data_IF_420020258084
#
_entry.id   IF_420020258084
#
_cell.length_a   1.000
_cell.length_b   1.000
_cell.length_c   1.000
_cell.angle_alpha   90.00
_cell.angle_beta   90.00
_cell.angle_gamma   90.00
#
_symmetry.space_group_name_H-M   'P 1'
#
loop_
_entity.id
_entity.type
_entity.pdbx_description
1 polymer ?
#
# COMPACT_ATOMS: atom_id res chain seq x y z
N UNK A 1 22.15 13.20 -5.28
CA UNK A 1 22.01 11.97 -4.23
C UNK A 1 20.06 11.55 -4.44
N UNK A 2 19.17 12.06 -4.90
CA UNK A 2 17.88 12.19 -4.46
C UNK A 2 16.98 11.29 -5.36
N UNK A 3 17.71 10.23 -6.43
CA UNK A 3 16.88 9.37 -7.01
C UNK A 3 17.08 8.23 -6.72
N UNK A 4 17.37 8.30 -5.78
CA UNK A 4 17.52 6.17 -5.20
C UNK A 4 16.35 5.61 -4.35
N UNK A 5 15.43 6.29 -3.81
CA UNK A 5 14.51 5.66 -2.82
C UNK A 5 12.60 5.76 -3.35
N UNK A 6 12.93 6.32 -4.59
CA UNK A 6 11.50 6.09 -5.56
C UNK A 6 11.76 4.57 -6.47
N UNK A 7 12.69 4.39 -6.41
CA UNK A 7 13.44 3.10 -6.69
C UNK A 7 12.53 1.74 -6.51
N UNK A 8 12.71 1.68 -5.26
CA UNK A 8 12.53 0.32 -4.00
C UNK A 8 10.73 -0.32 -4.80
N UNK A 9 9.75 0.68 -5.26
CA UNK A 9 8.90 0.19 -6.05
C UNK A 9 9.05 -0.33 -7.83
N UNK A 10 9.77 0.26 -8.24
CA UNK A 10 10.79 -0.37 -9.52
C UNK A 10 11.92 -0.95 -9.38
N UNK A 11 12.43 -1.70 -7.76
CA UNK A 11 13.50 -2.53 -8.25
C UNK A 11 12.82 -3.59 -8.34
N UNK A 12 11.94 -3.85 -7.59
CA UNK A 12 11.40 -5.58 -7.89
C UNK A 12 11.34 -5.86 -9.64
N UNK A 13 12.04 -4.94 -10.52
CA UNK A 13 11.80 -5.20 -11.82
C UNK A 13 13.63 -5.26 -12.61
N UNK A 14 14.69 -4.73 -11.37
CA UNK A 14 15.68 -4.61 -11.73
C UNK A 14 16.49 -5.24 -11.23
N UNK A 15 16.71 -6.53 -10.19
CA UNK A 15 17.82 -6.94 -9.55
C UNK A 15 18.04 -8.57 -10.49
N UNK A 16 18.49 -7.99 -11.86
CA UNK A 16 19.00 -8.93 -12.76
C UNK A 16 20.46 -9.63 -12.43
N UNK A 17 20.68 -10.65 -11.54
CA UNK A 17 21.28 -11.69 -11.88
C UNK A 17 21.27 -12.32 -12.86
N UNK A 18 22.02 -12.09 -14.32
CA UNK A 18 21.43 -13.15 -15.34
C UNK A 18 22.46 -14.23 -15.28
N UNK A 19 21.55 -15.64 -15.16
CA UNK A 19 21.67 -16.43 -15.96
C UNK A 19 20.71 -17.79 -15.95
N UNK A 20 20.08 -17.33 -17.98
CA UNK A 20 19.01 -18.22 -18.24
C UNK A 20 17.58 -18.06 -18.29
N UNK A 21 17.43 -17.97 -19.28
CA UNK A 21 15.68 -17.82 -19.94
C UNK A 21 15.08 -17.92 -18.56
N UNK A 22 14.91 -16.70 -17.83
CA UNK A 22 13.21 -16.45 -16.88
C UNK A 22 12.20 -15.68 -17.97
N UNK A 23 11.25 -16.81 -18.07
CA UNK A 23 10.04 -16.05 -19.16
C UNK A 23 9.78 -14.91 -18.04
N UNK A 24 9.72 -14.00 -18.87
CA UNK A 24 8.83 -12.45 -17.30
C UNK A 24 7.53 -12.91 -16.85
N UNK A 25 7.24 -13.71 -15.65
CA UNK A 25 6.12 -14.18 -14.68
C UNK A 25 5.53 -13.11 -14.24
N UNK A 26 4.47 -12.62 -14.55
CA UNK A 26 4.01 -11.97 -13.69
C UNK A 26 3.52 -11.62 -12.31
N UNK A 27 4.71 -11.19 -11.79
CA UNK A 27 4.81 -11.47 -10.03
C UNK A 27 4.55 -10.15 -9.08
N UNK A 28 3.84 -10.57 -8.30
CA UNK A 28 2.90 -9.35 -7.78
C UNK A 28 3.90 -9.30 -6.04
N UNK A 29 4.27 -8.12 -5.90
CA UNK A 29 4.80 -8.21 -4.59
C UNK A 29 4.03 -7.85 -3.43
N UNK A 30 3.85 -8.33 -2.23
CA UNK A 30 3.09 -7.73 -1.00
C UNK A 30 3.97 -7.74 -0.45
N UNK A 31 4.32 -6.55 0.34
CA UNK A 31 5.05 -5.85 1.91
C UNK A 31 4.39 -5.41 2.53
N UNK A 32 4.96 -5.70 3.77
CA UNK A 32 4.61 -5.33 5.12
C UNK A 32 6.35 -5.01 5.38
N UNK A 33 6.10 -4.19 6.65
CA UNK A 33 7.43 -3.54 7.66
C UNK A 33 7.53 -3.94 8.84
N UNK A 34 8.25 -4.44 9.24
CA UNK A 34 8.45 -4.84 11.13
C UNK A 34 9.39 -3.92 10.93
N UNK A 35 9.78 -2.93 12.08
CA UNK A 35 10.88 -2.08 12.57
C UNK A 35 11.33 -1.66 11.10
N UNK A 36 12.67 -1.98 11.46
CA UNK A 36 13.63 -1.68 9.86
C UNK A 36 13.69 -3.18 8.89
N UNK A 37 13.15 -3.87 9.00
CA UNK A 37 12.68 -5.26 7.70
C UNK A 37 11.78 -5.01 7.16
N UNK A 38 12.16 -5.18 5.77
CA UNK A 38 11.44 -5.19 4.98
C UNK A 38 11.18 -6.93 4.73
N UNK A 39 9.69 -7.04 4.76
CA UNK A 39 8.71 -8.17 4.26
C UNK A 39 8.45 -8.11 3.10
N UNK A 40 9.20 -9.18 2.08
CA UNK A 40 8.13 -9.32 0.76
C UNK A 40 7.68 -10.46 0.32
N UNK A 41 6.79 -10.69 0.08
CA UNK A 41 6.00 -11.91 -0.93
C UNK A 41 6.21 -11.07 -2.16
N UNK A 42 7.07 -12.98 -2.84
CA UNK A 42 6.83 -12.42 -4.44
C UNK A 42 6.10 -13.69 -4.81
N UNK A 43 4.36 -13.50 -5.43
CA UNK A 43 3.60 -13.99 -5.70
C UNK A 43 3.28 -13.93 -7.40
N UNK A 44 3.21 -15.37 -8.10
CA UNK A 44 2.75 -15.37 -9.23
C UNK A 44 1.03 -15.37 -9.50
N UNK A 45 0.39 -14.13 -9.28
CA UNK A 45 -0.88 -13.77 -9.59
C UNK A 45 -1.80 -14.68 -10.62
N UNK A 46 -0.90 -15.30 -12.00
CA UNK A 46 -1.53 -15.99 -13.07
C UNK A 46 -1.58 -17.31 -12.48
N UNK A 47 -0.45 -18.19 -11.98
CA UNK A 47 -1.18 -19.51 -11.42
C UNK A 47 -1.12 -19.55 -10.00
N UNK A 48 -1.30 -18.32 -9.53
CA UNK A 48 -1.58 -18.24 -7.76
C UNK A 48 -0.73 -18.68 -6.44
N UNK A 49 0.39 -18.45 -7.12
CA UNK A 49 1.11 -19.79 -6.31
C UNK A 49 2.54 -18.45 -5.48
N UNK A 50 2.68 -18.47 -4.28
CA UNK A 50 3.85 -17.87 -3.74
C UNK A 50 4.96 -18.51 -4.65
N UNK A 51 6.03 -17.55 -4.49
CA UNK A 51 7.35 -18.19 -4.97
C UNK A 51 8.36 -17.87 -3.27
N UNK A 52 8.60 -17.00 -3.18
CA UNK A 52 9.77 -16.79 -1.59
C UNK A 52 9.11 -15.44 -0.73
N UNK A 53 9.75 -15.53 0.82
CA UNK A 53 9.24 -14.76 1.36
C UNK A 53 10.79 -14.17 1.39
N UNK A 54 11.40 -12.48 1.59
CA UNK A 54 12.32 -11.69 1.15
C UNK A 54 12.71 -11.10 2.64
N UNK A 55 13.08 -10.98 3.16
CA UNK A 55 13.36 -10.21 4.79
C UNK A 55 14.31 -9.51 4.72
N UNK A 56 14.57 -8.08 4.02
CA UNK A 56 15.35 -7.49 3.71
C UNK A 56 15.67 -6.63 4.99
N UNK A 57 16.90 -6.56 5.50
CA UNK A 57 17.68 -5.94 6.50
C UNK A 57 18.41 -4.55 6.07
N UNK A 58 18.18 -3.64 7.07
CA UNK A 58 19.00 -2.17 6.72
C UNK A 58 20.43 -2.42 6.41
N UNK A 59 20.94 -3.73 6.73
CA UNK A 59 22.54 -4.14 6.59
C UNK A 59 22.88 -4.42 5.31
N UNK A 60 22.02 -4.36 3.98
CA UNK A 60 21.94 -5.27 2.89
C UNK A 60 22.30 -6.33 2.94
N UNK A 61 21.43 -7.17 3.99
CA UNK A 61 21.63 -8.51 4.25
C UNK A 61 19.85 -8.93 3.88
N UNK A 62 20.14 -9.94 2.72
CA UNK A 62 19.12 -10.27 2.24
C UNK A 62 18.64 -12.17 2.70
N UNK A 63 17.71 -12.18 3.74
CA UNK A 63 17.35 -13.57 3.96
C UNK A 63 16.01 -13.81 3.25
N UNK A 64 16.11 -15.05 2.91
CA UNK A 64 15.22 -15.85 1.42
C UNK A 64 14.58 -17.19 2.30
N UNK A 65 13.06 -16.90 2.29
CA UNK A 65 13.17 -18.32 2.86
C UNK A 65 11.78 -18.97 2.14
N UNK A 66 12.31 -19.86 0.93
CA UNK A 66 11.69 -20.27 0.15
C UNK A 66 10.69 -21.39 0.27
N UNK A 67 9.74 -21.69 -0.51
CA UNK A 67 7.85 -22.42 -0.72
C UNK A 67 8.78 -23.78 -0.30
N UNK A 68 8.44 -24.88 1.05
CA UNK A 68 8.79 -25.76 1.39
C UNK A 68 7.54 -27.21 0.77
N UNK A 69 6.23 -26.61 1.34
CA UNK A 69 5.00 -27.55 1.14
C UNK A 69 3.96 -26.35 1.25
N UNK A 70 3.16 -27.25 0.32
CA UNK A 70 1.66 -26.50 0.02
C UNK A 70 0.46 -27.58 0.62
N UNK A 71 -0.30 -27.25 1.72
CA UNK A 71 -0.96 -27.84 1.58
C UNK A 71 -2.41 -27.35 0.98
N UNK A 72 -2.66 -28.33 0.07
CA UNK A 72 -4.19 -28.06 -0.82
C UNK A 72 -5.39 -27.78 0.09
N UNK A 73 -5.50 -28.44 1.06
CA UNK A 73 -6.79 -28.99 1.74
C UNK A 73 -7.00 -27.32 2.90
N UNK A 74 -5.76 -27.02 3.36
CA UNK A 74 -5.79 -25.59 3.97
C UNK A 74 -5.39 -24.24 3.31
N UNK A 75 -5.38 -24.74 2.24
CA UNK A 75 -4.48 -23.38 1.37
C UNK A 75 -3.81 -22.90 1.77
N UNK A 76 -2.50 -23.73 2.31
CA UNK A 76 -1.63 -22.81 3.36
C UNK A 76 -0.50 -23.40 2.59
N UNK A 77 0.73 -22.54 2.65
CA UNK A 77 1.88 -22.49 2.21
C UNK A 77 3.01 -22.61 3.55
N UNK A 78 4.47 -23.02 3.22
CA UNK A 78 4.91 -22.99 4.13
C UNK A 78 6.60 -23.09 3.68
N UNK A 79 7.47 -21.56 4.28
CA UNK A 79 8.49 -21.35 3.84
C UNK A 79 9.48 -21.39 4.98
N UNK A 80 10.72 -21.84 4.58
CA UNK A 80 12.19 -22.03 6.05
C UNK A 80 12.86 -21.25 4.84
N UNK A 81 14.25 -20.44 5.75
CA UNK A 81 14.82 -20.12 5.58
C UNK A 81 16.55 -21.16 5.59
N UNK A 82 16.62 -20.85 4.14
CA UNK A 82 18.46 -21.66 4.51
C UNK A 82 19.44 -21.50 5.32
N UNK A 83 19.31 -19.78 5.54
CA UNK A 83 20.65 -19.17 6.13
C UNK A 83 20.39 -19.27 7.66
N UNK A 84 19.21 -19.06 7.97
CA UNK A 84 18.51 -18.34 9.52
C UNK A 84 17.55 -20.36 10.24
N UNK A 85 17.00 -19.38 11.30
CA UNK A 85 15.79 -20.24 11.52
C UNK A 85 14.75 -19.57 11.59
N UNK A 86 14.66 -18.61 10.43
CA UNK A 86 13.40 -17.92 10.03
C UNK A 86 12.05 -18.83 9.07
N UNK A 87 11.04 -18.93 9.51
CA UNK A 87 10.02 -19.53 8.77
C UNK A 87 8.48 -18.47 8.34
N UNK A 88 7.82 -19.15 7.80
CA UNK A 88 6.56 -18.29 7.50
C UNK A 88 5.69 -19.45 7.64
N UNK A 89 4.48 -19.16 7.45
CA UNK A 89 3.02 -19.84 6.82
C UNK A 89 2.55 -18.27 6.40
N UNK A 90 1.97 -19.23 5.02
CA UNK A 90 0.98 -17.93 4.27
C UNK A 90 -0.49 -18.49 4.32
N UNK A 91 -1.79 -18.33 4.37
CA UNK A 91 -3.10 -18.25 3.96
C UNK A 91 -3.31 -17.24 3.42
N UNK A 92 -4.50 -17.45 2.78
CA UNK A 92 -5.65 -16.31 2.37
C UNK A 92 -6.14 -15.94 3.65
N UNK A 93 -6.56 -14.86 3.66
CA UNK A 93 -7.60 -13.95 4.65
C UNK A 93 -9.16 -14.51 4.66
N UNK A 94 -9.57 -14.59 3.97
CA UNK A 94 -11.02 -14.91 3.40
C UNK A 94 -11.04 -15.29 1.53
N UNK A 95 -11.97 -16.21 1.81
CA UNK A 95 -12.54 -16.71 -0.24
C UNK A 95 -13.06 -15.32 -0.55
N UNK A 96 -13.47 -14.73 0.27
CA UNK A 96 -14.38 -12.98 -0.35
C UNK A 96 -13.22 -12.37 -1.04
N UNK A 97 -12.21 -12.39 -0.34
CA UNK A 97 -10.91 -11.28 -1.04
C UNK A 97 -9.63 -12.64 -0.84
N UNK A 98 -9.16 -12.89 -1.87
CA UNK A 98 -8.22 -14.07 -1.89
C UNK A 98 -6.92 -13.47 -2.35
N UNK A 99 -7.01 -11.91 -2.36
CA UNK A 99 -5.91 -11.20 -2.66
C UNK A 99 -5.16 -10.39 -1.44
N UNK A 100 -5.70 -10.89 -0.12
CA UNK A 100 -5.48 -10.55 0.93
C UNK A 100 -4.90 -11.64 2.14
N UNK A 101 -3.63 -11.41 2.27
CA UNK A 101 -3.16 -12.89 2.57
C UNK A 101 -2.33 -12.55 3.90
N UNK A 102 -2.40 -13.39 4.82
CA UNK A 102 -2.07 -13.42 6.45
C UNK A 102 -1.07 -14.19 5.99
N UNK A 103 0.64 -13.68 6.51
CA UNK A 103 1.57 -14.39 6.55
C UNK A 103 2.31 -14.06 8.56
N UNK A 104 2.05 -15.78 8.70
CA UNK A 104 2.75 -15.58 10.25
C UNK A 104 3.76 -16.24 10.14
N UNK A 105 4.85 -15.24 10.31
CA UNK A 105 6.41 -15.16 9.80
C UNK A 105 7.29 -15.32 11.80
N UNK A 106 8.24 -16.16 11.71
CA UNK A 106 9.16 -16.12 12.88
C UNK A 106 10.57 -15.66 12.44
N UNK A 107 10.84 -15.23 12.91
CA UNK A 107 12.46 -14.51 13.37
C UNK A 107 12.64 -14.37 14.22
N UNK A 108 13.98 -15.20 14.73
CA UNK A 108 14.54 -15.11 16.20
C UNK A 108 13.88 -15.78 17.43
N UNK A 109 13.06 -16.62 17.19
CA UNK A 109 11.83 -17.37 17.67
C UNK A 109 10.67 -16.38 18.32
N UNK A 110 10.62 -15.37 17.61
CA UNK A 110 9.20 -14.04 17.85
C UNK A 110 8.33 -14.74 16.56
N UNK A 111 7.25 -14.92 16.76
CA UNK A 111 6.04 -15.09 15.63
C UNK A 111 5.35 -13.55 15.60
N UNK A 112 4.97 -13.40 14.43
CA UNK A 112 3.90 -12.17 14.27
C UNK A 112 3.04 -12.47 12.84
N UNK A 113 1.76 -12.35 13.09
CA UNK A 113 1.07 -12.39 12.09
C UNK A 113 0.78 -11.01 11.06
N UNK A 114 1.02 -11.08 9.81
CA UNK A 114 1.39 -9.86 9.05
C UNK A 114 0.40 -10.15 8.27
N UNK A 115 -0.76 -8.89 7.94
CA UNK A 115 -1.55 -8.49 6.70
C UNK A 115 -1.04 -8.31 5.72
N UNK A 116 -0.24 -8.90 4.86
CA UNK A 116 0.24 -8.14 3.54
C UNK A 116 -0.75 -7.17 2.78
N UNK A 117 -0.20 -6.53 2.13
CA UNK A 117 -0.52 -5.61 0.99
C UNK A 117 0.20 -5.76 0.00
N UNK A 118 -1.03 -5.72 -0.83
CA UNK A 118 -0.50 -6.22 -2.64
C UNK A 118 -0.32 -4.62 -3.26
N UNK A 119 0.56 -4.52 -3.45
CA UNK A 119 1.63 -2.94 -4.36
C UNK A 119 0.50 -2.23 -5.31
N UNK A 120 0.17 -3.38 -6.17
CA UNK A 120 -0.83 -3.16 -7.16
C UNK A 120 -2.28 -2.60 -6.85
N UNK A 121 -2.70 -2.81 -5.55
CA UNK A 121 -4.30 -2.49 -4.95
C UNK A 121 -3.76 -1.03 -3.86
N UNK A 122 -2.16 -0.56 -3.82
CA UNK A 122 -2.63 0.43 -3.01
C UNK A 122 -2.82 1.83 -3.60
N UNK A 123 -3.30 3.08 -2.74
CA UNK A 123 -3.49 4.11 -3.35
C UNK A 123 -2.60 4.89 -2.79
N UNK A 124 -1.72 5.56 -3.67
CA UNK A 124 -0.73 6.55 -3.10
C UNK A 124 -1.26 8.26 -2.69
N UNK A 125 -1.46 8.69 -1.52
CA UNK A 125 -2.52 9.41 -1.16
C UNK A 125 -1.29 10.33 -0.11
N UNK A 126 -1.96 12.15 -0.13
CA UNK A 126 -1.69 12.71 0.72
C UNK A 126 -2.53 12.91 2.18
N UNK A 127 -1.94 13.52 3.14
CA UNK A 127 -2.53 13.85 4.48
C UNK A 127 -3.15 15.20 4.03
N UNK A 128 -4.47 15.25 4.06
CA UNK A 128 -5.23 16.56 3.90
C UNK A 128 -5.97 16.97 5.22
N UNK A 129 -5.60 17.20 6.19
CA UNK A 129 -6.23 17.08 7.57
C UNK A 129 -6.41 18.92 7.81
N UNK A 130 -7.84 19.41 8.17
CA UNK A 130 -8.81 20.62 7.91
C UNK A 130 -8.61 21.16 9.46
N UNK A 131 -8.07 20.08 10.47
CA UNK A 131 -8.37 20.22 11.50
C UNK A 131 -7.51 21.07 12.07
N UNK A 132 -7.18 21.85 13.10
CA UNK A 132 -6.01 22.36 13.60
C UNK A 132 -4.53 21.93 14.30
N UNK A 133 -5.00 20.53 14.64
CA UNK A 133 -4.15 19.54 15.22
C UNK A 133 -3.79 18.52 14.29
N UNK A 134 -2.56 17.83 14.80
CA UNK A 134 -1.82 16.81 14.54
C UNK A 134 -3.17 15.94 13.92
N UNK A 135 -2.48 15.17 12.99
CA UNK A 135 -3.27 14.34 12.29
C UNK A 135 -3.19 12.30 12.89
N UNK A 136 -4.20 11.81 13.41
CA UNK A 136 -3.90 10.78 14.64
C UNK A 136 -3.90 9.51 13.81
N UNK A 137 -3.25 8.75 13.78
CA UNK A 137 -3.02 7.36 13.11
C UNK A 137 -3.10 6.56 14.62
N UNK A 138 -4.02 5.54 14.07
CA UNK A 138 -4.89 4.38 14.59
C UNK A 138 -3.94 3.03 14.80
N UNK A 139 -4.37 2.31 15.95
CA UNK A 139 -3.94 0.70 16.04
C UNK A 139 -5.41 0.05 15.12
N UNK A 140 -6.57 0.23 14.86
CA UNK A 140 -7.64 -0.06 14.23
C UNK A 140 -9.23 1.23 13.96
N UNK A 141 -9.92 0.57 13.32
CA UNK A 141 -10.88 1.72 12.77
C UNK A 141 -11.66 2.08 14.52
N UNK A 142 -11.40 3.16 14.71
CA UNK A 142 -11.88 3.92 15.95
C UNK A 142 -10.74 3.48 16.64
N UNK A 143 -10.04 2.85 17.11
CA UNK A 143 -9.07 2.27 18.21
C UNK A 143 -8.35 3.54 18.65
N UNK A 144 -7.04 3.03 19.30
CA UNK A 144 -6.29 4.15 19.82
C UNK A 144 -5.06 4.18 18.69
N UNK A 145 -5.21 5.71 20.00
CA UNK A 145 -3.97 6.78 18.80
C UNK A 145 -2.36 6.29 18.80
N UNK A 146 -1.75 5.49 17.83
CA UNK A 146 -0.58 5.01 18.04
C UNK A 146 0.24 6.13 17.41
N UNK A 147 -0.06 7.00 16.57
CA UNK A 147 1.28 8.00 16.22
C UNK A 147 -0.05 9.08 15.90
N UNK A 148 1.07 10.40 15.51
CA UNK A 148 0.48 11.72 15.27
C UNK A 148 1.53 11.93 13.92
N UNK A 149 0.77 12.26 12.97
CA UNK A 149 1.07 13.21 12.13
C UNK A 149 1.04 14.34 12.03
N UNK A 150 2.61 15.65 12.44
CA UNK A 150 2.53 16.76 12.60
C UNK A 150 1.74 17.49 11.39
N UNK A 151 1.12 18.98 12.04
CA UNK A 151 0.32 19.74 10.93
C UNK A 151 1.03 20.12 9.75
N UNK A 152 2.36 20.99 10.21
CA UNK A 152 2.85 21.30 9.90
C UNK A 152 3.77 20.95 8.88
N UNK A 153 4.12 19.46 8.41
CA UNK A 153 4.74 18.40 7.88
C UNK A 153 4.03 18.27 6.65
N UNK A 154 4.09 17.83 5.54
CA UNK A 154 3.81 17.42 4.13
C UNK A 154 3.99 15.51 4.22
N UNK A 155 2.83 15.09 4.45
CA UNK A 155 2.75 13.73 4.70
C UNK A 155 2.10 12.79 3.32
N UNK A 156 3.06 11.72 3.26
CA UNK A 156 2.42 11.16 2.17
C UNK A 156 2.45 9.67 2.68
N UNK A 157 0.97 8.58 2.31
CA UNK A 157 0.80 7.11 2.95
C UNK A 157 0.63 6.12 1.18
N UNK A 158 1.10 5.50 1.40
CA UNK A 158 0.45 4.09 0.67
C UNK A 158 -1.40 3.64 1.94
N UNK A 159 -2.40 3.62 1.00
CA UNK A 159 -3.30 3.09 1.38
C UNK A 159 -3.57 1.57 0.78
N UNK A 160 -4.12 0.69 1.91
CA UNK A 160 -4.30 -0.53 1.02
C UNK A 160 -6.12 -0.49 1.66
N UNK A 161 -6.73 -1.63 2.61
CA UNK A 161 -8.04 -2.29 2.48
C UNK A 161 -8.34 -0.65 3.42
N UNK A 162 -9.58 -0.95 2.89
CA UNK A 162 -10.66 0.19 3.52
C UNK A 162 -11.86 -0.55 4.57
N UNK A 163 -11.95 -0.31 5.19
CA UNK A 163 -13.37 -0.60 6.65
C UNK A 163 -13.75 0.46 7.11
N UNK A 164 -15.07 0.56 6.76
CA UNK A 164 -15.95 1.95 7.45
C UNK A 164 -15.25 3.37 7.24
N UNK A 165 -14.88 3.71 6.05
CA UNK A 165 -14.07 5.09 6.09
C UNK A 165 -12.41 4.70 6.58
N UNK A 166 -11.76 3.80 7.13
CA UNK A 166 -10.83 3.55 7.68
C UNK A 166 -10.22 3.37 6.72
N UNK A 167 -8.67 3.18 6.37
CA UNK A 167 -7.75 3.18 5.70
C UNK A 167 -6.72 2.54 6.04
N UNK A 168 -6.42 1.38 6.26
CA UNK A 168 -4.95 0.39 6.58
C UNK A 168 -3.67 1.33 5.88
N UNK A 169 -3.18 1.69 6.51
CA UNK A 169 -1.55 2.03 6.38
C UNK A 169 -0.81 0.97 6.01
N UNK A 170 -0.39 0.69 4.60
CA UNK A 170 0.75 -0.01 3.88
C UNK A 170 1.84 -0.22 4.90
N UNK A 171 2.34 -1.25 4.96
CA UNK A 171 4.09 -1.30 5.35
C UNK A 171 4.56 -0.17 7.02
N UNK A 172 3.41 0.32 7.36
CA UNK A 172 3.01 0.98 8.30
C UNK A 172 4.27 2.22 8.08
N UNK A 173 4.54 2.71 7.04
CA UNK A 173 5.58 4.18 7.44
C UNK A 173 4.67 5.05 6.37
N UNK A 174 5.37 6.37 7.05
CA UNK A 174 5.15 7.32 6.18
C UNK A 174 6.04 8.41 5.47
N UNK A 175 6.12 8.61 4.19
CA UNK A 175 6.56 9.53 3.63
C UNK A 175 6.35 10.99 3.94
N UNK A 176 7.71 11.71 5.16
CA UNK A 176 7.52 13.00 5.67
C UNK A 176 8.43 14.22 5.39
N UNK A 177 7.93 15.32 5.15
CA UNK A 177 8.98 16.02 4.44
C UNK A 177 8.58 17.52 5.22
N UNK A 178 9.18 18.23 6.07
CA UNK A 178 9.35 19.11 7.13
C UNK A 178 10.07 19.74 7.44
N UNK A 179 10.21 20.67 8.34
CA UNK A 179 11.24 20.74 8.89
C UNK A 179 12.28 20.37 10.04
N UNK A 180 12.14 19.45 10.74
CA UNK A 180 12.26 18.40 11.71
C UNK A 180 13.04 16.72 10.51
N UNK A 181 12.10 16.68 9.43
CA UNK A 181 12.73 14.99 9.07
C UNK A 181 12.31 15.58 7.59
N UNK A 182 12.84 14.41 6.76
CA UNK A 182 12.79 14.38 5.50
C UNK A 182 13.09 12.81 5.03
N UNK A 183 11.75 12.55 4.33
CA UNK A 183 11.87 11.04 4.14
C UNK A 183 11.01 9.70 4.90
N UNK A 184 11.18 8.60 4.25
CA UNK A 184 10.18 7.62 5.12
C UNK A 184 10.48 7.21 6.45
N UNK A 185 9.27 7.36 6.88
CA UNK A 185 9.52 7.13 8.59
C UNK A 185 8.14 6.18 9.13
N UNK A 186 8.73 5.52 9.90
CA UNK A 186 8.04 4.25 10.49
C UNK A 186 7.20 4.82 11.74
N UNK A 187 5.73 4.36 11.08
CA UNK A 187 4.79 4.68 12.22
C UNK A 187 4.65 3.66 13.85
N UNK A 188 4.97 2.68 13.16
CA UNK A 188 5.27 1.35 14.46
C UNK A 188 6.04 0.28 13.66
N UNK A 189 6.50 -0.12 14.57
CA UNK A 189 7.08 -1.47 14.12
C UNK A 189 6.05 -3.01 13.99
N UNK A 190 5.41 -2.76 14.84
CA UNK A 190 4.06 -4.12 14.95
C UNK A 190 2.96 -3.03 15.07
N UNK A 191 2.02 -4.58 14.39
CA UNK A 191 0.65 -4.52 14.46
C UNK A 191 0.23 -3.61 12.87
N UNK A 192 -1.30 -3.01 13.12
CA UNK A 192 -1.46 -2.21 11.90
C UNK A 192 -1.42 -1.15 12.19
N UNK A 193 -1.51 -0.09 11.47
CA UNK A 193 -1.81 1.64 11.07
C UNK A 193 -3.24 1.34 10.30
N UNK A 194 -4.06 2.64 11.05
CA UNK A 194 -5.22 2.76 10.13
C UNK A 194 -5.12 4.53 10.21
N UNK A 195 -5.65 5.13 9.23
CA UNK A 195 -5.87 6.25 8.86
C UNK A 195 -7.57 7.03 8.16
N UNK A 196 -8.13 7.48 8.88
CA UNK A 196 -9.86 7.98 8.61
C UNK A 196 -9.78 8.56 7.25
N UNK A 197 -10.71 8.69 6.16
CA UNK A 197 -10.75 9.09 4.65
C UNK A 197 -10.66 10.58 4.59
N UNK A 198 -11.24 11.29 5.97
CA UNK A 198 -11.73 12.50 5.85
C UNK A 198 -10.49 13.42 6.11
N UNK A 199 -9.16 12.80 6.70
CA UNK A 199 -7.85 13.52 6.77
C UNK A 199 -6.38 13.02 5.45
N UNK A 200 -7.33 12.24 4.37
CA UNK A 200 -6.43 12.17 3.36
C UNK A 200 -7.04 12.72 1.97
N UNK A 201 -6.50 12.93 0.95
CA UNK A 201 -6.77 13.50 0.05
C UNK A 201 -6.02 12.93 -1.38
N UNK A 202 -6.06 13.28 -2.26
CA UNK A 202 -5.55 12.98 -3.81
C UNK A 202 -5.94 14.12 -4.47
N UNK A 203 -4.92 14.63 -5.60
CA UNK A 203 -5.28 15.94 -6.09
C UNK A 203 -5.47 15.29 -7.52
N UNK A 204 -6.34 15.86 -8.24
CA UNK A 204 -6.41 15.42 -10.16
C UNK A 204 -5.37 15.77 -10.86
N UNK A 205 -5.19 15.13 -12.01
CA UNK A 205 -3.98 15.34 -12.91
C UNK A 205 -4.48 15.81 -14.30
N UNK A 206 -5.50 16.19 -13.99
CA UNK A 206 -6.07 17.10 -15.48
C UNK A 206 -5.20 18.38 -15.97
N UNK A 207 -4.05 18.28 -15.75
CA UNK A 207 -3.07 19.72 -15.68
C UNK A 207 -3.43 20.49 -17.21
N UNK A 208 -3.83 19.83 -17.76
CA UNK A 208 -4.27 20.52 -19.12
C UNK A 208 -5.39 20.68 -19.86
N UNK A 209 -5.87 21.01 -18.70
CA UNK A 209 -7.42 21.38 -19.10
C UNK A 209 -8.89 20.13 -19.14
N UNK A 210 -8.40 18.81 -19.37
CA UNK A 210 -8.61 17.90 -19.63
C UNK A 210 -10.02 17.55 -18.89
N UNK A 211 -11.35 17.40 -19.19
CA UNK A 211 -12.88 17.00 -18.79
C UNK A 211 -12.71 15.65 -18.15
N UNK A 212 -12.77 15.96 -16.59
CA UNK A 212 -12.97 14.41 -16.27
C UNK A 212 -13.99 14.24 -15.43
N UNK A 213 -14.56 13.01 -15.25
CA UNK A 213 -15.92 12.55 -14.93
C UNK A 213 -15.79 11.39 -13.20
N UNK A 214 -16.56 11.90 -12.78
CA UNK A 214 -17.26 10.79 -11.57
C UNK A 214 -18.24 10.19 -12.24
N UNK A 215 -18.41 8.89 -12.10
CA UNK A 215 -18.89 7.90 -12.25
C UNK A 215 -19.69 6.90 -11.08
N UNK A 216 -21.37 6.48 -11.75
CA UNK A 216 -21.58 5.99 -10.57
C UNK A 216 -20.94 4.38 -10.48
N UNK A 217 -20.18 3.47 -11.41
CA UNK A 217 -19.86 2.35 -10.79
C UNK A 217 -18.52 2.41 -11.49
N UNK A 218 -17.22 1.55 -10.82
CA UNK A 218 -16.15 1.60 -11.22
C UNK A 218 -16.27 0.70 -12.90
N UNK A 219 -16.65 1.78 -14.02
CA UNK A 219 -16.44 1.19 -14.97
C UNK A 219 -16.75 2.75 -16.40
N UNK A 220 -16.00 2.68 -17.54
CA UNK A 220 -15.72 3.43 -18.38
C UNK A 220 -16.95 3.92 -19.34
N UNK A 221 -17.61 2.75 -18.51
CA UNK A 221 -19.47 2.64 -19.40
C UNK A 221 -20.41 3.34 -18.58
N UNK A 222 -20.20 3.54 -17.21
CA UNK A 222 -20.59 4.11 -16.47
C UNK A 222 -21.47 5.34 -16.24
N UNK A 223 -22.40 5.47 -16.38
CA UNK A 223 -23.36 7.04 -16.20
C UNK A 223 -22.05 8.03 -15.52
N UNK A 224 -22.19 9.29 -15.85
CA UNK A 224 -21.53 10.20 -15.69
C UNK A 224 -22.62 10.79 -13.86
N UNK A 225 -21.99 11.03 -13.07
CA UNK A 225 -22.34 11.79 -11.72
C UNK A 225 -21.88 13.07 -11.70
N UNK A 226 -20.44 13.40 -11.85
CA UNK A 226 -20.29 14.79 -11.67
C UNK A 226 -19.10 14.96 -12.59
N UNK A 227 -19.27 16.08 -13.46
CA UNK A 227 -18.13 16.09 -14.84
C UNK A 227 -17.56 17.70 -14.13
N UNK A 228 -16.38 18.02 -14.31
CA UNK A 228 -15.17 19.01 -14.08
C UNK A 228 -13.97 19.37 -14.95
N UNK A 229 -13.39 20.25 -15.03
CA UNK A 229 -12.40 20.40 -15.97
C UNK A 229 -11.17 21.38 -14.74
N UNK A 230 -11.40 21.44 -14.12
CA UNK A 230 -9.94 22.44 -13.17
C UNK A 230 -9.92 21.04 -12.35
N UNK A 231 -8.41 21.33 -11.84
CA UNK A 231 -7.86 20.21 -11.05
C UNK A 231 -8.40 20.77 -9.29
N UNK A 232 -8.94 19.46 -9.02
CA UNK A 232 -9.63 19.05 -7.81
C UNK A 232 -8.98 18.60 -6.67
N UNK A 233 -9.29 18.95 -5.66
CA UNK A 233 -9.08 17.77 -4.34
C UNK A 233 -10.13 17.03 -3.65
N UNK A 234 -9.77 15.64 -3.90
CA UNK A 234 -10.93 14.61 -3.61
C UNK A 234 -10.91 13.86 -2.19
N UNK A 235 -11.52 13.22 -1.64
CA UNK A 235 -11.41 12.30 -0.79
C UNK A 235 -11.20 11.30 -1.48
N UNK A 236 -10.65 9.85 -0.92
CA UNK A 236 -10.70 8.77 -1.54
C UNK A 236 -11.45 7.78 -0.22
N UNK A 237 -12.62 7.33 -0.90
CA UNK A 237 -13.44 6.42 -0.24
C UNK A 237 -13.58 4.92 -0.44
N UNK A 238 -12.83 4.17 -1.08
CA UNK A 238 -12.75 3.17 -2.26
C UNK A 238 -12.41 2.74 -2.78
N UNK A 239 -11.30 1.44 -2.96
CA UNK A 239 -10.79 1.19 -4.17
C UNK A 239 -11.05 -0.33 -4.88
N UNK A 240 -11.33 -0.34 -6.31
CA UNK A 240 -11.34 -1.76 -7.17
C UNK A 240 -10.86 -1.42 -7.97
N UNK A 241 -9.38 -2.22 -7.90
CA UNK A 241 -8.80 -2.47 -9.29
C UNK A 241 -7.82 -0.85 -9.60
N UNK A 242 -8.13 -0.35 -10.69
CA UNK A 242 -7.82 0.70 -11.35
C UNK A 242 -8.99 1.92 -10.91
N UNK A 243 -9.92 1.66 -10.34
CA UNK A 243 -10.60 2.36 -9.88
C UNK A 243 -10.78 2.76 -8.54
N UNK A 244 -10.97 4.39 -8.29
CA UNK A 244 -11.21 4.55 -6.86
C UNK A 244 -12.36 5.48 -6.83
N UNK A 245 -12.98 4.89 -5.49
CA UNK A 245 -14.02 6.39 -5.35
C UNK A 245 -13.94 6.89 -4.63
N UNK A 246 -14.11 8.25 -4.64
CA UNK A 246 -13.71 9.71 -4.69
C UNK A 246 -14.93 10.40 -4.28
N UNK A 247 -14.78 11.39 -3.41
CA UNK A 247 -15.71 12.64 -2.54
C UNK A 247 -15.42 13.75 -2.94
N UNK A 248 -15.92 14.76 -3.48
CA UNK A 248 -15.43 16.36 -3.25
C UNK A 248 -15.36 17.32 -1.71
N UNK A 249 -14.12 17.87 -2.02
CA UNK A 249 -14.33 18.34 -0.17
C UNK A 249 -15.50 19.01 0.43
N UNK A 250 -16.45 19.45 -0.22
CA UNK A 250 -17.63 19.93 -0.18
C UNK A 250 -18.98 18.95 -0.04
N UNK A 251 -18.63 17.48 -0.33
CA UNK A 251 -19.10 16.40 0.05
C UNK A 251 -20.47 16.68 -0.69
N UNK A 252 -20.45 17.07 -1.91
CA UNK A 252 -21.94 16.97 -2.79
C UNK A 252 -21.69 16.28 -3.65
N UNK A 253 -20.73 15.79 -4.18
CA UNK A 253 -20.52 15.14 -5.58
C UNK A 253 -20.00 14.03 -5.04
N UNK A 254 -20.46 12.22 -5.30
CA UNK A 254 -19.27 11.55 -5.20
C UNK A 254 -19.33 10.32 -6.44
N UNK A 255 -18.34 9.75 -6.56
CA UNK A 255 -18.51 8.79 -7.70
C UNK A 255 -17.17 8.21 -8.06
N UNK A 256 -16.92 6.99 -8.73
CA UNK A 256 -15.44 6.46 -9.50
C UNK A 256 -15.07 7.50 -10.36
N UNK A 257 -13.73 7.24 -10.49
CA UNK A 257 -12.82 7.81 -11.27
C UNK A 257 -11.14 6.64 -11.28
N UNK A 258 -10.75 6.88 -12.71
CA UNK A 258 -9.53 5.83 -12.60
C UNK A 258 -8.39 6.52 -11.90
N UNK A 259 -7.52 5.60 -11.31
CA UNK A 259 -6.40 5.94 -10.77
C UNK A 259 -5.19 6.85 -11.47
N UNK A 260 -5.44 6.44 -12.62
CA UNK A 260 -4.88 7.30 -13.81
C UNK A 260 -4.60 8.96 -14.01
N UNK A 261 -5.61 9.43 -13.04
CA UNK A 261 -5.99 10.78 -13.10
C UNK A 261 -6.26 11.43 -11.90
N UNK A 262 -5.13 10.52 -11.01
CA UNK A 262 -5.07 10.75 -9.59
C UNK A 262 -3.72 10.93 -9.44
N UNK A 263 -3.43 12.12 -7.98
CA UNK A 263 -1.96 12.39 -7.75
C UNK A 263 -1.98 12.27 -5.77
N UNK A 264 -1.30 11.26 -5.89
CA UNK A 264 -1.05 11.06 -3.64
C UNK A 264 -0.01 12.18 -3.46
N UNK A 265 0.51 12.89 -4.39
CA UNK A 265 1.64 14.10 -3.96
C UNK A 265 1.46 15.61 -3.73
N UNK A 266 1.61 15.75 -1.95
CA UNK A 266 1.41 16.88 -1.71
C UNK A 266 2.26 17.78 -2.28
N UNK A 267 3.53 17.58 -3.32
CA UNK A 267 4.63 18.59 -3.20
C UNK A 267 4.85 19.16 -4.35
N UNK A 268 4.76 17.97 -5.31
CA UNK A 268 5.06 18.13 -6.82
C UNK A 268 3.68 17.40 -7.76
N UNK A 269 3.47 18.05 -8.76
CA UNK A 269 2.48 17.39 -9.76
C UNK A 269 3.18 16.16 -9.76
N UNK A 270 2.43 14.67 -10.18
CA UNK A 270 2.51 13.71 -10.59
C UNK A 270 2.95 13.55 -12.22
N UNK A 271 3.83 13.18 -12.89
CA UNK A 271 4.12 13.28 -13.98
C UNK A 271 3.10 12.17 -14.89
#
# INVERSE_FOLDING_TARGET
MKLKRILLALLCLFSGVSTGFAQDIPAVCYVYRIGEINVILYYDAEHREPFDVHLEYPENFTDTLFCTTFDKQQARYEFKSKQTDSFATLSACSEKDPQQLELSLTIKGKTRKLMLDNFDNTLFVYVYDETKGDTNIRNAPKGTIVHKLDKDGSHMLNLGNNKDGWWRICGNFVASYGEVYEGELPIRQDGESWIHYSVVAVGTRNYGGQTLKLREQPSGQARAVYTFSKEITLRPLDKRGEWVKVQTLDKKHQGWIEEEWLCGNALTTCP
#
